data_IF_574060119388
#
_entry.id   IF_574060119388
#
_cell.length_a   1.000
_cell.length_b   1.000
_cell.length_c   1.000
_cell.angle_alpha   90.00
_cell.angle_beta   90.00
_cell.angle_gamma   90.00
#
_symmetry.space_group_name_H-M   'P 1'
#
loop_
_entity.id
_entity.type
_entity.pdbx_description
1 polymer ?
#
# COMPACT_ATOMS: atom_id res chain seq x y z
N UNK A 1 -30.50 -1.20 9.04
CA UNK A 1 -30.41 0.50 8.31
C UNK A 1 -29.16 0.95 8.80
N UNK A 2 -29.10 1.33 10.32
CA UNK A 2 -27.83 2.04 10.93
C UNK A 2 -26.69 1.16 10.35
N UNK A 3 -26.29 -0.41 10.25
CA UNK A 3 -25.09 -0.95 9.82
C UNK A 3 -24.90 -0.16 8.30
N UNK A 4 -25.74 -0.29 7.38
CA UNK A 4 -25.12 0.17 6.42
C UNK A 4 -24.93 1.81 6.38
N UNK A 5 -25.88 2.11 6.88
CA UNK A 5 -25.58 3.90 7.11
C UNK A 5 -24.16 3.81 7.80
N UNK A 6 -23.38 3.62 9.12
CA UNK A 6 -22.32 3.52 9.59
C UNK A 6 -20.83 3.21 8.14
N UNK A 7 -21.57 1.97 7.76
CA UNK A 7 -20.57 1.54 5.96
C UNK A 7 -20.55 2.58 5.41
N UNK A 8 -21.06 3.08 4.82
CA UNK A 8 -21.32 4.01 3.80
C UNK A 8 -20.54 5.28 4.32
N UNK A 9 -20.56 5.94 5.61
CA UNK A 9 -19.74 6.84 6.49
C UNK A 9 -18.33 6.33 6.20
N UNK A 10 -18.08 5.29 6.89
CA UNK A 10 -16.71 5.09 6.69
C UNK A 10 -16.32 4.82 5.71
N UNK A 11 -16.80 4.58 4.10
CA UNK A 11 -16.64 4.21 3.05
C UNK A 11 -15.78 5.69 2.15
N UNK A 12 -16.73 6.64 2.52
CA UNK A 12 -16.38 8.09 1.95
C UNK A 12 -15.04 8.74 3.07
N UNK A 13 -15.75 8.81 4.39
CA UNK A 13 -14.25 8.73 5.04
C UNK A 13 -13.14 8.09 4.35
N UNK A 14 -13.18 7.14 4.12
CA UNK A 14 -11.64 6.49 3.89
C UNK A 14 -11.20 7.07 2.06
N UNK A 15 -12.14 7.41 1.20
CA UNK A 15 -12.20 7.76 0.31
C UNK A 15 -11.79 9.15 0.32
N UNK A 16 -11.95 9.87 1.13
CA UNK A 16 -11.47 11.26 1.58
C UNK A 16 -10.28 11.39 1.45
N UNK A 17 -9.92 10.41 3.04
CA UNK A 17 -8.12 10.38 2.82
C UNK A 17 -7.59 10.01 2.03
N UNK A 18 -7.93 9.16 1.17
CA UNK A 18 -7.56 8.25 -0.02
C UNK A 18 -6.91 9.67 -0.93
N UNK A 19 -8.07 10.50 -1.43
CA UNK A 19 -7.64 11.61 -1.83
C UNK A 19 -6.50 12.67 -1.20
N UNK A 20 -6.71 12.29 -0.10
CA UNK A 20 -5.32 12.80 0.46
C UNK A 20 -3.99 12.58 0.50
N UNK A 21 -4.10 11.36 1.00
CA UNK A 21 -2.82 10.60 0.27
C UNK A 21 -2.20 10.23 -1.11
N UNK A 22 -3.01 10.47 -1.84
CA UNK A 22 -2.54 11.04 -3.18
C UNK A 22 -2.01 12.44 -3.23
N UNK A 23 -2.03 13.16 -2.48
CA UNK A 23 -1.71 14.43 -2.58
C UNK A 23 -0.45 14.35 -1.69
N UNK A 24 -0.52 13.59 -0.77
CA UNK A 24 1.03 13.21 0.23
C UNK A 24 1.86 12.68 -0.49
N UNK A 25 1.45 11.48 -1.64
CA UNK A 25 2.31 10.62 -2.28
C UNK A 25 2.82 11.65 -3.21
N UNK A 26 1.79 12.45 -4.22
CA UNK A 26 2.36 13.02 -5.42
C UNK A 26 3.46 14.32 -5.30
N UNK A 27 2.88 15.28 -3.87
CA UNK A 27 4.14 15.83 -3.65
C UNK A 27 5.34 15.32 -2.73
N UNK A 28 5.38 14.18 -2.22
CA UNK A 28 6.45 13.55 -1.84
C UNK A 28 7.68 13.65 -2.84
N UNK A 29 6.88 12.78 -3.84
CA UNK A 29 7.43 12.61 -5.10
C UNK A 29 8.44 14.22 -5.62
N UNK A 30 8.01 15.26 -5.88
CA UNK A 30 7.84 16.18 -6.36
C UNK A 30 8.67 16.96 -5.50
N UNK A 31 9.41 16.67 -4.02
CA UNK A 31 9.89 17.13 -3.09
C UNK A 31 9.03 18.43 -2.77
N UNK A 32 7.68 18.74 -2.65
CA UNK A 32 7.11 19.49 -2.12
C UNK A 32 6.40 19.49 -0.97
N UNK A 33 6.03 20.32 -0.12
CA UNK A 33 5.75 20.18 1.54
C UNK A 33 4.22 19.59 1.51
N UNK A 34 3.75 18.94 1.61
CA UNK A 34 2.22 18.18 1.54
C UNK A 34 1.05 18.89 2.24
N UNK A 35 1.23 20.10 3.41
CA UNK A 35 0.79 20.50 3.87
C UNK A 35 0.46 22.46 3.99
N UNK A 36 0.82 22.88 2.44
CA UNK A 36 1.05 24.11 1.46
C UNK A 36 0.63 23.57 0.34
N UNK A 37 -0.33 24.51 0.36
CA UNK A 37 -1.22 24.97 -0.99
C UNK A 37 -2.63 23.94 -1.16
N UNK A 38 -3.08 24.60 -2.13
CA UNK A 38 -4.42 23.72 -2.63
C UNK A 38 -3.54 22.52 -3.91
N UNK A 39 -4.63 21.42 -4.55
CA UNK A 39 -4.68 20.80 -5.15
C UNK A 39 -4.64 21.29 -6.80
N UNK A 40 -3.30 21.06 -7.38
CA UNK A 40 -3.40 21.84 -8.79
C UNK A 40 -3.57 20.63 -10.15
N UNK A 41 -3.33 21.05 -10.86
CA UNK A 41 -3.64 19.94 -12.08
C UNK A 41 -1.66 20.46 -12.46
N UNK A 42 -1.32 19.27 -12.36
CA UNK A 42 0.01 18.55 -12.89
C UNK A 42 0.66 19.20 -14.84
N UNK A 43 -0.27 19.14 -15.21
CA UNK A 43 -0.25 19.74 -16.64
C UNK A 43 -0.33 21.21 -16.46
N UNK A 44 -1.35 21.51 -16.01
CA UNK A 44 -1.43 23.31 -16.60
C UNK A 44 -1.14 24.25 -15.54
N UNK A 45 -1.12 23.51 -14.02
CA UNK A 45 -0.82 24.30 -12.77
C UNK A 45 -1.63 25.09 -12.26
N UNK A 46 -3.41 24.77 -12.65
CA UNK A 46 -4.30 25.54 -12.19
C UNK A 46 -4.98 24.45 -10.54
N UNK A 47 -5.33 25.68 -10.30
CA UNK A 47 -5.79 25.10 -8.73
C UNK A 47 -6.97 24.23 -8.80
N UNK A 48 -7.36 23.48 -8.81
CA UNK A 48 -8.15 22.75 -8.57
C UNK A 48 -9.68 23.25 -7.71
N UNK A 49 -11.16 23.09 -8.08
CA UNK A 49 -11.70 23.56 -7.68
C UNK A 49 -12.31 22.23 -6.61
N UNK A 50 -13.10 23.27 -5.56
CA UNK A 50 -13.57 22.11 -4.56
C UNK A 50 -14.51 20.61 -4.52
N UNK A 51 -15.34 21.06 -5.93
CA UNK A 51 -16.16 20.00 -6.89
C UNK A 51 -15.50 19.10 -7.33
N UNK A 52 -14.31 19.83 -8.11
CA UNK A 52 -13.57 18.52 -8.98
C UNK A 52 -12.31 17.76 -8.03
N UNK A 53 -12.40 17.89 -6.84
CA UNK A 53 -11.58 17.41 -6.00
C UNK A 53 -12.81 16.16 -4.81
N UNK A 54 -14.00 16.16 -5.34
CA UNK A 54 -14.89 15.26 -4.56
C UNK A 54 -14.41 13.92 -5.02
N UNK A 55 -13.79 12.86 -3.98
CA UNK A 55 -13.36 11.54 -4.50
C UNK A 55 -14.11 11.16 -5.69
N UNK A 56 -13.80 10.03 -6.14
CA UNK A 56 -13.93 9.19 -7.54
C UNK A 56 -15.60 10.13 -8.42
N UNK A 57 -16.23 10.29 -7.80
CA UNK A 57 -17.13 11.31 -8.13
C UNK A 57 -16.45 12.43 -9.34
N UNK A 58 -15.57 13.07 -9.07
CA UNK A 58 -15.06 13.95 -9.85
C UNK A 58 -14.31 13.20 -11.00
N UNK A 59 -13.60 12.37 -10.73
CA UNK A 59 -13.11 11.71 -11.55
C UNK A 59 -14.07 10.60 -13.20
N UNK A 60 -15.38 10.66 -12.69
CA UNK A 60 -16.09 9.83 -13.52
C UNK A 60 -16.89 10.97 -14.13
N UNK A 61 -17.18 12.27 -13.49
CA UNK A 61 -18.28 13.32 -13.82
C UNK A 61 -17.35 14.44 -15.04
N UNK A 62 -16.05 13.90 -14.50
CA UNK A 62 -14.81 14.80 -15.44
C UNK A 62 -14.44 13.52 -16.63
N UNK A 63 -14.61 12.83 -16.36
CA UNK A 63 -14.68 11.80 -17.53
C UNK A 63 -12.89 11.52 -17.62
N UNK A 64 -12.59 11.55 -16.40
CA UNK A 64 -10.81 11.24 -16.41
C UNK A 64 -10.18 12.48 -17.20
N UNK A 65 -10.34 13.65 -16.93
CA UNK A 65 -9.78 14.29 -17.79
C UNK A 65 -10.11 15.75 -16.97
N UNK A 66 -8.89 16.98 -16.82
CA UNK A 66 -8.67 18.20 -16.37
C UNK A 66 -9.87 19.33 -17.20
N UNK A 67 -10.60 19.44 -15.79
CA UNK A 67 -11.53 20.75 -16.43
C UNK A 67 -11.18 21.62 -17.45
N UNK A 68 -9.79 22.16 -17.10
CA UNK A 68 -9.03 23.50 -17.85
C UNK A 68 -8.43 22.86 -19.06
N UNK A 69 -7.16 22.31 -18.91
CA UNK A 69 -6.86 21.68 -20.01
C UNK A 69 -7.05 20.16 -20.63
N UNK A 70 -8.01 19.91 -20.37
CA UNK A 70 -8.21 18.04 -21.29
C UNK A 70 -7.26 17.10 -20.59
N UNK A 71 -6.05 17.29 -20.02
CA UNK A 71 -5.48 16.47 -19.96
C UNK A 71 -5.60 15.49 -19.06
N UNK A 72 -5.06 14.31 -19.36
CA UNK A 72 -5.59 12.88 -18.81
C UNK A 72 -5.23 12.64 -16.98
N UNK A 73 -6.13 12.35 -16.43
CA UNK A 73 -6.22 12.30 -15.39
C UNK A 73 -5.69 10.95 -15.21
N UNK A 74 -4.47 10.58 -14.14
CA UNK A 74 -4.36 9.16 -13.99
C UNK A 74 -5.48 8.35 -13.27
N UNK A 75 -5.03 6.86 -13.53
CA UNK A 75 -6.36 6.35 -13.03
C UNK A 75 -6.03 5.89 -11.40
N UNK A 76 -4.62 6.12 -11.60
CA UNK A 76 -4.01 5.72 -9.51
C UNK A 76 -4.57 6.37 -8.66
N UNK A 77 -5.25 7.64 -8.82
CA UNK A 77 -6.14 8.67 -8.12
C UNK A 77 -7.13 7.78 -7.38
N UNK A 78 -8.10 7.48 -8.52
CA UNK A 78 -9.57 6.94 -8.07
C UNK A 78 -9.23 5.41 -7.63
N UNK A 79 -7.97 5.06 -7.96
CA UNK A 79 -7.82 3.51 -7.91
C UNK A 79 -7.36 3.76 -5.78
N UNK A 80 -6.46 4.34 -5.82
CA UNK A 80 -6.03 4.69 -4.53
C UNK A 80 -7.59 5.02 -3.78
N UNK A 81 -8.27 6.71 -3.93
CA UNK A 81 -9.14 7.19 -3.57
C UNK A 81 -10.27 5.38 -2.99
N UNK A 82 -10.81 4.77 -3.79
CA UNK A 82 -11.67 3.29 -4.09
C UNK A 82 -10.84 2.54 -2.73
N UNK A 83 -9.81 2.28 -2.98
CA UNK A 83 -9.27 0.84 -2.02
C UNK A 83 -8.72 1.56 -0.96
N UNK A 84 -9.03 2.55 -0.35
CA UNK A 84 -8.79 3.54 0.88
C UNK A 84 -10.05 3.66 1.13
N UNK A 85 -11.05 3.37 0.96
CA UNK A 85 -12.32 3.54 1.21
C UNK A 85 -13.07 2.15 1.65
N UNK A 86 -12.22 0.95 0.78
CA UNK A 86 -12.78 -0.17 0.88
C UNK A 86 -11.88 -0.58 2.48
N UNK A 87 -10.56 -0.35 2.25
CA UNK A 87 -10.08 -0.76 3.82
C UNK A 87 -10.60 -0.41 4.96
N UNK A 88 -10.71 0.81 5.32
CA UNK A 88 -11.46 1.63 5.93
C UNK A 88 -12.64 0.80 6.09
N UNK A 89 -13.69 0.48 5.28
CA UNK A 89 -15.11 -0.44 5.51
C UNK A 89 -14.40 -1.69 6.48
N UNK A 90 -13.34 -2.38 6.04
CA UNK A 90 -12.88 -3.62 6.39
C UNK A 90 -12.35 -3.86 7.95
N UNK A 91 -11.30 -2.54 7.83
CA UNK A 91 -11.07 -2.04 9.53
C UNK A 91 -12.32 -1.79 10.14
N UNK A 92 -13.61 -1.24 10.02
CA UNK A 92 -14.40 -1.20 10.81
C UNK A 92 -15.29 -2.56 11.51
N UNK A 93 -15.24 -3.29 10.11
CA UNK A 93 -15.81 -4.49 10.58
C UNK A 93 -14.98 -5.11 11.55
N UNK A 94 -13.80 -5.35 11.77
CA UNK A 94 -12.99 -6.07 12.42
C UNK A 94 -13.63 -6.36 13.78
N UNK A 95 -13.29 -7.24 15.03
CA UNK A 95 -13.66 -7.40 16.39
C UNK A 95 -12.40 -6.42 17.21
N UNK A 96 -12.49 -4.99 16.64
CA UNK A 96 -11.47 -4.70 17.46
C UNK A 96 -11.81 -3.29 18.35
N UNK A 97 -10.83 -2.95 19.05
CA UNK A 97 -11.41 -1.46 19.96
C UNK A 97 -11.24 -0.33 19.06
N UNK A 98 -11.90 0.74 19.59
CA UNK A 98 -11.42 2.49 18.62
C UNK A 98 -10.36 2.73 18.80
N UNK A 99 -9.50 2.18 19.42
CA UNK A 99 -7.56 2.49 19.73
C UNK A 99 -7.46 1.81 18.21
N UNK A 100 -7.33 0.38 18.44
CA UNK A 100 -6.80 -0.18 17.55
C UNK A 100 -7.41 -0.02 16.22
N UNK A 101 -8.51 0.44 15.66
CA UNK A 101 -8.79 0.45 14.77
C UNK A 101 -8.42 1.65 13.87
N UNK A 102 -8.04 2.97 14.70
CA UNK A 102 -7.37 3.98 14.23
C UNK A 102 -5.52 3.66 14.24
N UNK A 103 -4.84 2.67 15.07
CA UNK A 103 -3.63 2.53 15.02
C UNK A 103 -3.68 1.70 13.40
N UNK A 104 -4.54 0.77 13.15
CA UNK A 104 -4.56 0.04 11.79
C UNK A 104 -4.88 0.54 10.46
N UNK A 105 -5.58 1.97 11.02
CA UNK A 105 -6.29 2.83 9.66
C UNK A 105 -4.69 3.23 8.99
N UNK A 106 -4.32 4.14 10.50
CA UNK A 106 -2.67 4.89 10.12
C UNK A 106 -1.83 4.03 9.32
N UNK A 107 -1.61 2.40 9.76
CA UNK A 107 -0.62 1.61 9.58
C UNK A 107 -1.04 1.35 7.71
N UNK A 108 -2.61 0.89 7.63
CA UNK A 108 -3.05 1.00 6.09
C UNK A 108 -2.76 1.85 5.02
N UNK A 109 -3.18 3.42 6.21
CA UNK A 109 -2.73 4.35 4.96
C UNK A 109 -1.11 4.65 4.60
N UNK A 110 -0.64 4.62 5.33
CA UNK A 110 1.31 4.56 5.50
C UNK A 110 1.17 3.63 4.68
N UNK A 111 1.04 2.47 4.25
CA UNK A 111 1.59 1.75 3.43
C UNK A 111 0.73 1.70 1.74
N UNK A 112 -0.22 2.52 2.05
CA UNK A 112 -0.82 2.92 0.73
C UNK A 112 -0.04 4.15 -0.06
N UNK A 113 0.64 5.41 0.51
CA UNK A 113 1.45 6.53 0.46
C UNK A 113 2.60 5.60 0.25
N UNK A 114 3.39 4.27 0.52
CA UNK A 114 4.43 4.06 0.44
C UNK A 114 4.06 3.46 -1.09
N UNK A 115 3.55 2.43 -1.14
CA UNK A 115 2.70 2.03 -2.44
C UNK A 115 2.50 2.58 -3.45
N UNK A 116 1.60 3.78 -3.50
CA UNK A 116 1.65 4.81 -4.39
C UNK A 116 3.01 5.66 -5.25
N UNK A 117 3.27 6.24 -3.78
CA UNK A 117 5.50 6.42 -4.14
C UNK A 117 6.18 5.54 -5.34
N UNK A 118 6.23 4.33 -4.31
CA UNK A 118 6.59 3.29 -5.10
C UNK A 118 6.01 2.57 -6.82
N UNK A 119 4.51 3.14 -6.67
CA UNK A 119 4.15 3.11 -8.65
C UNK A 119 4.59 4.33 -9.12
N UNK A 120 4.85 5.33 -8.35
CA UNK A 120 5.12 6.71 -9.18
C UNK A 120 6.19 6.92 -9.31
N UNK A 121 7.61 6.45 -9.07
CA UNK A 121 9.44 6.90 -8.95
C UNK A 121 10.15 5.72 -8.38
N UNK A 122 9.70 4.66 -8.10
CA UNK A 122 9.93 2.94 -8.41
C UNK A 122 11.18 3.14 -6.72
N UNK A 123 10.68 4.19 -5.63
CA UNK A 123 11.42 4.57 -4.73
C UNK A 123 10.94 4.14 -3.12
N UNK A 124 11.47 3.37 -2.10
CA UNK A 124 10.86 3.50 -1.13
C UNK A 124 11.51 4.55 -0.03
N UNK A 125 11.00 5.68 0.56
CA UNK A 125 11.49 6.88 1.15
C UNK A 125 11.79 6.61 2.85
N UNK A 126 13.20 6.48 3.15
CA UNK A 126 13.02 5.96 4.49
C UNK A 126 12.28 6.44 5.68
N UNK A 127 12.14 7.64 5.57
CA UNK A 127 11.48 8.66 6.26
C UNK A 127 9.97 7.62 6.75
N UNK A 128 9.35 7.13 5.72
CA UNK A 128 8.29 6.35 5.72
C UNK A 128 8.31 4.60 6.11
N UNK A 129 9.35 4.27 6.06
CA UNK A 129 9.78 3.31 6.77
C UNK A 129 10.23 3.47 8.29
N UNK A 130 10.56 4.43 8.67
CA UNK A 130 10.70 4.50 9.99
C UNK A 130 9.24 5.20 10.99
N UNK A 131 8.81 5.63 9.92
CA UNK A 131 7.19 5.91 10.90
C UNK A 131 6.56 4.59 11.09
N UNK A 132 6.39 3.35 9.67
CA UNK A 132 5.76 2.51 9.56
C UNK A 132 6.48 1.61 10.44
N UNK A 133 7.59 1.45 10.94
CA UNK A 133 8.32 1.14 11.96
C UNK A 133 7.99 1.16 13.19
N UNK A 134 8.00 2.77 13.41
CA UNK A 134 7.61 3.53 14.77
C UNK A 134 5.80 2.47 15.14
N UNK A 135 5.04 2.57 13.94
CA UNK A 135 3.31 2.36 14.20
C UNK A 135 3.54 0.81 14.63
N UNK A 136 4.10 -0.31 13.74
CA UNK A 136 4.49 -1.56 14.13
C UNK A 136 4.85 -1.82 15.43
N UNK A 137 5.40 -1.31 16.25
CA UNK A 137 6.17 -1.17 17.67
C UNK A 137 5.19 -0.76 18.48
N UNK A 138 4.08 -0.14 18.01
CA UNK A 138 3.13 0.53 18.92
C UNK A 138 1.87 -0.14 18.86
N UNK A 139 1.86 -1.40 17.40
CA UNK A 139 1.09 -2.57 17.72
C UNK A 139 1.71 -3.60 18.46
N UNK A 140 2.76 -3.70 18.41
CA UNK A 140 3.35 -5.00 19.44
C UNK A 140 3.72 -5.12 20.84
N UNK A 141 3.60 -3.74 20.84
CA UNK A 141 3.68 -2.83 22.22
C UNK A 141 2.33 -2.86 23.54
N UNK A 142 1.32 -2.22 22.32
CA UNK A 142 0.00 -2.11 23.41
C UNK A 142 -1.23 -3.55 22.33
N UNK A 143 -0.89 -4.25 21.25
CA UNK A 143 -2.09 -4.59 21.10
C UNK A 143 -1.94 -6.19 20.76
N UNK A 144 -0.86 -6.25 20.29
CA UNK A 144 -0.55 -8.11 19.83
C UNK A 144 1.29 -8.18 20.48
N UNK A 145 1.61 -8.30 21.39
CA UNK A 145 2.94 -8.57 21.68
C UNK A 145 3.04 -10.19 20.65
N UNK A 146 3.98 -10.39 20.36
CA UNK A 146 4.95 -11.38 19.80
C UNK A 146 5.76 -11.83 20.68
N UNK A 147 5.75 -13.39 20.78
CA UNK A 147 7.26 -14.50 21.17
C UNK A 147 8.14 -13.39 21.08
N UNK A 148 9.13 -13.55 21.68
CA UNK A 148 10.43 -12.93 21.50
C UNK A 148 11.41 -13.67 20.27
N UNK A 149 11.12 -14.77 19.73
CA UNK A 149 11.52 -15.55 18.93
C UNK A 149 10.80 -14.52 17.43
N UNK A 150 9.35 -15.09 17.36
CA UNK A 150 9.42 -13.51 15.96
C UNK A 150 9.59 -12.43 15.59
N UNK A 151 9.77 -11.63 17.10
CA UNK A 151 10.34 -10.68 16.34
C UNK A 151 11.47 -10.66 15.50
N UNK A 152 12.30 -11.63 16.04
CA UNK A 152 13.55 -11.22 14.98
C UNK A 152 13.65 -12.78 14.02
N UNK A 153 12.65 -13.59 13.82
CA UNK A 153 12.54 -14.58 12.81
C UNK A 153 11.70 -13.79 11.61
N UNK A 154 10.67 -13.24 12.02
CA UNK A 154 10.33 -12.25 11.09
C UNK A 154 10.62 -11.65 10.35
N UNK A 155 11.03 -10.61 10.55
CA UNK A 155 12.40 -9.56 9.76
C UNK A 155 13.76 -10.23 9.46
N UNK A 156 14.47 -11.14 9.66
CA UNK A 156 14.79 -11.75 9.20
C UNK A 156 14.86 -13.21 8.06
N UNK A 157 13.86 -13.69 7.90
CA UNK A 157 13.30 -14.35 6.89
C UNK A 157 12.68 -13.98 6.08
N UNK A 158 11.66 -12.54 6.14
CA UNK A 158 10.67 -11.75 4.93
C UNK A 158 12.30 -10.96 4.32
N UNK A 159 12.96 -10.06 5.08
CA UNK A 159 13.83 -9.08 4.59
C UNK A 159 15.11 -10.09 3.93
N UNK A 160 15.14 -10.77 4.38
CA UNK A 160 16.59 -12.28 4.52
C UNK A 160 16.41 -12.05 3.26
N UNK A 161 14.99 -13.17 3.13
CA UNK A 161 14.75 -14.00 1.43
C UNK A 161 14.99 -13.15 0.14
N UNK A 162 14.30 -11.77 0.25
CA UNK A 162 14.43 -10.87 -0.87
C UNK A 162 15.63 -9.94 -0.99
N UNK A 163 16.17 -9.91 0.40
CA UNK A 163 17.85 -9.81 0.25
C UNK A 163 18.14 -10.72 -0.29
N UNK A 164 18.73 -11.91 -0.49
CA UNK A 164 19.04 -13.20 -1.63
C UNK A 164 18.50 -13.38 -2.70
N UNK A 165 17.34 -12.75 -2.88
CA UNK A 165 16.75 -12.67 -4.05
C UNK A 165 17.51 -11.55 -5.34
N UNK A 166 17.68 -10.33 -4.29
CA UNK A 166 18.30 -9.45 -4.96
C UNK A 166 19.82 -9.70 -5.44
N UNK A 167 20.33 -10.53 -4.57
CA UNK A 167 21.59 -11.07 -4.47
C UNK A 167 22.14 -11.75 -5.77
N UNK A 168 21.03 -12.95 -5.35
CA UNK A 168 21.11 -14.16 -6.72
C UNK A 168 20.71 -13.34 -8.31
N UNK A 169 19.81 -12.95 -7.99
CA UNK A 169 18.72 -11.71 -9.39
C UNK A 169 20.06 -10.89 -10.12
N UNK A 170 20.78 -10.65 -9.51
CA UNK A 170 21.54 -9.62 -9.90
C UNK A 170 23.21 -9.77 -9.95
N UNK A 171 23.40 -11.32 -9.79
CA UNK A 171 24.44 -12.00 -10.34
C UNK A 171 23.85 -12.87 -11.53
N UNK A 172 22.77 -13.64 -11.49
CA UNK A 172 22.10 -13.73 -13.19
C UNK A 172 22.17 -13.40 -14.06
N UNK A 173 21.06 -11.96 -13.49
CA UNK A 173 21.08 -10.51 -14.84
C UNK A 173 21.87 -9.83 -15.10
N UNK A 174 22.88 -10.08 -14.36
CA UNK A 174 24.08 -8.50 -14.10
C UNK A 174 23.28 -7.48 -14.45
N UNK A 175 22.48 -7.24 -13.42
CA UNK A 175 21.90 -5.99 -13.31
C UNK A 175 20.57 -5.86 -11.96
N UNK A 176 20.39 -4.66 -11.84
CA UNK A 176 19.36 -4.63 -10.05
C UNK A 176 18.18 -5.54 -10.67
N UNK A 177 17.97 -6.85 -9.72
CA UNK A 177 17.22 -7.81 -10.18
C UNK A 177 15.20 -7.27 -8.87
N UNK A 178 15.73 -6.29 -8.18
CA UNK A 178 15.01 -5.77 -7.07
C UNK A 178 15.27 -4.57 -6.41
N UNK A 179 14.50 -3.76 -5.93
CA UNK A 179 15.18 -2.48 -5.51
C UNK A 179 15.54 -3.23 -4.18
N UNK A 180 16.44 -2.23 -3.40
CA UNK A 180 16.93 -2.08 -1.71
C UNK A 180 16.16 -1.85 -0.81
N UNK A 181 15.08 -0.89 -1.34
CA UNK A 181 14.08 -0.41 -0.49
C UNK A 181 12.95 -1.89 0.01
N UNK A 182 12.57 -2.06 -1.20
CA UNK A 182 11.79 -3.39 -0.97
C UNK A 182 12.17 -4.52 -0.03
N UNK A 183 13.50 -4.88 -0.19
CA UNK A 183 14.24 -5.76 1.05
C UNK A 183 14.05 -5.24 2.51
N UNK A 184 13.97 -3.79 2.38
CA UNK A 184 13.77 -2.43 3.76
C UNK A 184 12.50 -2.70 4.15
N UNK A 185 11.42 -2.73 2.94
CA UNK A 185 9.84 -2.56 3.78
C UNK A 185 9.72 -4.08 3.90
N UNK A 186 10.28 -4.99 3.88
CA UNK A 186 10.25 -6.51 4.23
C UNK A 186 10.45 -6.96 5.60
N UNK A 187 11.97 -6.35 5.74
CA UNK A 187 12.34 -6.16 7.10
C UNK A 187 11.49 -5.89 7.81
N UNK A 188 10.80 -4.64 7.77
CA UNK A 188 10.25 -3.76 8.41
C UNK A 188 8.71 -4.63 9.03
N UNK A 189 7.99 -5.10 7.73
CA UNK A 189 6.82 -5.65 7.74
C UNK A 189 7.21 -7.36 7.97
N UNK A 190 8.35 -8.07 8.29
CA UNK A 190 8.57 -8.77 9.47
C UNK A 190 8.63 -8.66 10.53
N UNK A 191 7.89 -7.47 11.32
CA UNK A 191 8.05 -7.36 12.35
C UNK A 191 6.78 -7.31 12.88
N UNK A 192 6.54 -7.27 12.05
CA UNK A 192 4.30 -7.58 12.72
C UNK A 192 3.62 -9.21 12.29
N UNK A 193 4.61 -9.95 11.69
CA UNK A 193 4.13 -11.26 10.98
C UNK A 193 5.16 -12.07 11.55
N UNK A 194 4.60 -12.63 12.40
CA UNK A 194 5.20 -14.39 12.65
C UNK A 194 5.47 -15.39 11.46
N UNK A 195 6.86 -16.07 11.77
CA UNK A 195 7.50 -16.92 10.79
C UNK A 195 6.46 -17.43 9.99
N UNK A 196 5.42 -17.85 10.03
CA UNK A 196 4.71 -19.27 9.52
C UNK A 196 3.88 -18.07 8.71
N UNK A 197 3.36 -16.29 8.91
CA UNK A 197 2.67 -15.44 8.22
C UNK A 197 3.39 -15.20 7.24
N UNK A 198 5.19 -14.78 8.18
CA UNK A 198 6.13 -14.27 6.57
C UNK A 198 5.82 -15.31 5.45
N UNK A 199 5.97 -16.40 5.26
CA UNK A 199 5.73 -17.54 4.28
C UNK A 199 4.40 -17.28 3.29
N UNK A 200 3.28 -17.07 3.64
CA UNK A 200 1.95 -16.53 3.44
C UNK A 200 1.60 -15.39 2.62
N UNK A 201 2.85 -14.10 3.35
CA UNK A 201 3.17 -13.45 2.80
C UNK A 201 3.86 -12.80 1.41
N UNK A 202 5.07 -13.72 1.64
CA UNK A 202 5.66 -13.98 0.14
C UNK A 202 4.83 -14.67 -1.09
N UNK A 203 3.89 -15.75 -0.63
CA UNK A 203 3.67 -16.26 -1.57
C UNK A 203 2.34 -15.31 -2.23
N UNK A 204 1.56 -14.93 -1.32
CA UNK A 204 0.69 -13.71 -1.66
C UNK A 204 1.16 -12.37 -2.77
N UNK A 205 2.12 -11.69 -2.21
CA UNK A 205 2.92 -10.86 -2.93
C UNK A 205 3.49 -11.30 -4.32
N UNK A 206 3.88 -12.33 -3.87
CA UNK A 206 4.66 -12.85 -5.40
C UNK A 206 4.02 -13.40 -6.36
N UNK A 207 2.71 -13.98 -6.35
CA UNK A 207 1.58 -14.48 -6.61
C UNK A 207 0.76 -13.14 -7.41
N UNK A 208 0.42 -12.29 -6.57
CA UNK A 208 -0.24 -11.47 -7.13
C UNK A 208 0.77 -9.98 -8.14
N UNK A 209 2.19 -9.86 -7.86
CA UNK A 209 2.95 -9.71 -8.63
C UNK A 209 2.87 -9.95 -9.83
N UNK A 210 3.15 -11.48 -9.89
CA UNK A 210 3.43 -12.46 -11.04
C UNK A 210 2.17 -12.46 -12.10
N UNK A 211 0.33 -12.14 -11.48
CA UNK A 211 -0.31 -12.03 -12.38
C UNK A 211 -0.82 -10.86 -12.76
N UNK A 212 -0.55 -9.77 -12.09
CA UNK A 212 -0.18 -8.14 -12.97
C UNK A 212 1.11 -8.20 -13.79
N UNK A 213 1.96 -8.83 -13.63
CA UNK A 213 3.17 -9.10 -14.27
C UNK A 213 2.84 -9.81 -16.31
N UNK A 214 2.38 -10.71 -15.89
CA UNK A 214 1.31 -11.83 -17.08
C UNK A 214 0.58 -10.82 -17.30
N UNK A 215 -0.16 -10.29 -16.89
CA UNK A 215 -1.14 -9.43 -17.57
C UNK A 215 -0.63 -8.09 -18.53
N UNK A 216 0.59 -7.63 -17.81
CA UNK A 216 1.31 -6.64 -18.65
C UNK A 216 2.01 -7.00 -20.11
N UNK A 217 2.26 -8.13 -19.64
CA UNK A 217 3.20 -9.23 -20.99
C UNK A 217 1.93 -8.99 -21.95
N UNK A 218 1.06 -9.95 -21.77
CA UNK A 218 0.42 -10.28 -22.84
C UNK A 218 -0.55 -8.59 -23.13
N UNK A 219 -0.66 -7.99 -23.11
CA UNK A 219 -1.19 -6.50 -23.25
C UNK A 219 -0.56 -6.00 -23.96
N UNK A 220 0.94 -6.03 -23.73
CA UNK A 220 1.29 -5.52 -25.22
C UNK A 220 1.98 -4.34 -24.68
N UNK A 221 1.83 -3.64 -23.29
CA UNK A 221 2.27 -2.68 -22.75
C UNK A 221 3.42 -2.07 -22.37
N UNK A 222 4.38 -2.27 -24.01
CA UNK A 222 6.26 -2.16 -23.75
C UNK A 222 6.48 -0.94 -23.18
N UNK A 223 5.79 -0.08 -22.59
CA UNK A 223 6.49 0.97 -21.27
C UNK A 223 6.71 0.29 -20.19
N UNK A 224 6.35 -0.29 -19.52
CA UNK A 224 6.66 -0.44 -18.33
C UNK A 224 7.85 -1.37 -17.60
N UNK A 225 8.83 -1.91 -18.24
CA UNK A 225 9.88 -2.63 -17.61
C UNK A 225 10.02 -3.18 -16.54
N UNK A 226 10.03 -2.44 -15.08
CA UNK A 226 9.80 -2.47 -13.81
C UNK A 226 8.27 -2.38 -13.21
N UNK A 227 8.46 -3.47 -12.20
CA UNK A 227 7.31 -3.13 -11.53
C UNK A 227 6.67 -2.94 -10.50
N UNK A 228 6.44 -1.91 -9.70
CA UNK A 228 6.29 -1.78 -8.67
C UNK A 228 6.52 -2.58 -7.22
N UNK A 229 7.38 -3.04 -6.68
CA UNK A 229 7.32 -4.33 -5.66
C UNK A 229 6.05 -4.07 -3.99
N UNK A 230 6.72 -2.76 -3.78
CA UNK A 230 5.59 -2.19 -2.67
C UNK A 230 4.68 -2.43 -2.13
N UNK A 231 3.04 -2.31 -3.58
CA UNK A 231 2.03 -2.88 -3.27
C UNK A 231 1.70 -4.39 -3.27
N UNK A 232 2.80 -4.90 -3.40
CA UNK A 232 2.29 -6.26 -3.28
C UNK A 232 2.87 -6.94 -2.23
N UNK A 233 3.83 -6.31 -1.33
CA UNK A 233 4.55 -6.56 -0.34
C UNK A 233 3.82 -6.43 0.61
N UNK A 234 2.65 -5.23 0.48
CA UNK A 234 1.98 -4.18 1.29
C UNK A 234 0.34 -5.06 1.67
N UNK A 235 -0.07 -5.30 0.05
CA UNK A 235 -1.08 -6.51 0.30
C UNK A 235 -0.91 -8.08 0.64
N UNK A 236 0.45 -8.82 0.58
CA UNK A 236 0.29 -9.84 1.24
C UNK A 236 0.55 -9.96 2.62
N UNK A 237 1.33 -8.78 3.15
CA UNK A 237 1.61 -8.52 4.45
C UNK A 237 -0.05 -8.91 5.28
N UNK A 238 -0.88 -7.63 5.52
CA UNK A 238 -1.96 -7.09 5.16
C UNK A 238 -2.86 -8.78 5.49
N UNK A 239 -2.58 -9.33 4.02
CA UNK A 239 -3.50 -10.35 4.37
C UNK A 239 -3.16 -11.64 4.94
N UNK A 240 -2.00 -11.59 4.82
CA UNK A 240 -1.31 -12.93 5.87
C UNK A 240 -1.42 -12.31 7.44
N UNK A 241 -1.33 -11.10 7.69
CA UNK A 241 -1.59 -10.43 8.99
C UNK A 241 -3.03 -11.16 9.58
N UNK A 242 -4.32 -10.27 8.66
CA UNK A 242 -5.62 -11.04 8.82
C UNK A 242 -6.17 -12.27 8.79
N UNK A 243 -5.43 -12.73 7.65
CA UNK A 243 -5.98 -13.96 7.28
C UNK A 243 -5.50 -15.31 7.14
N UNK A 244 -3.88 -14.90 7.83
CA UNK A 244 -3.15 -16.04 7.65
C UNK A 244 -3.07 -17.18 8.32
N UNK A 245 -3.92 -17.33 9.02
CA UNK A 245 -4.04 -18.52 10.31
C UNK A 245 -5.25 -19.09 9.97
N UNK A 246 -6.50 -18.55 8.69
CA UNK A 246 -7.54 -19.39 8.58
C UNK A 246 -6.57 -19.96 7.16
N UNK A 247 -5.96 -19.23 6.39
CA UNK A 247 -5.17 -19.87 5.15
C UNK A 247 -4.35 -21.26 5.94
N UNK A 248 -3.61 -20.89 6.39
CA UNK A 248 -2.77 -22.20 7.01
C UNK A 248 -3.39 -23.68 7.77
N UNK A 249 -4.58 -23.36 8.60
CA UNK A 249 -5.62 -24.00 8.57
C UNK A 249 -6.44 -24.93 7.42
N UNK A 250 -6.36 -24.17 6.63
CA UNK A 250 -6.99 -24.64 5.34
C UNK A 250 -6.45 -25.60 4.35
N UNK A 251 -4.89 -25.23 4.64
CA UNK A 251 -3.95 -25.98 3.96
C UNK A 251 -3.27 -27.21 4.62
N UNK A 252 -3.56 -26.86 6.30
CA UNK A 252 -2.76 -28.25 6.69
C UNK A 252 -4.03 -29.31 6.92
N UNK A 253 -5.26 -28.86 6.54
CA UNK A 253 -6.60 -30.03 6.37
C UNK A 253 -6.63 -31.20 5.55
N UNK A 254 -5.46 -30.50 4.70
CA UNK A 254 -5.36 -31.27 3.36
C UNK A 254 -3.92 -32.47 3.23
#
# INVERSE_FOLDING_TARGET
MIVVFVQIVHFTIGTIIGSFLNVVSVRAVNNKQFYKGRSECTECNKTIRWQDNIPMLSFVLLKGRCRYCKAKISYLYPIVELLTGILFVFILNLEMDVFQKAVFSLLISLLIVISTIDTLEKAIYQHHLILLFALIVIIRAFIEPLEFIDLFYGPLAFGGFLTVLRWVGGKIYKREAMGIGDAKLAVVLGFILSLKLVVIALYISFISASLVGVYLIVSKRKSERIIPFAPFLSFGAITAYFYGQQIISLVVQF
#
